data_IF_942029186501
#
_entry.id   IF_942029186501
#
_cell.length_a   1.000
_cell.length_b   1.000
_cell.length_c   1.000
_cell.angle_alpha   90.00
_cell.angle_beta   90.00
_cell.angle_gamma   90.00
#
_symmetry.space_group_name_H-M   'P 1'
#
loop_
_entity.id
_entity.type
_entity.pdbx_description
1 polymer ?
#
# COMPACT_ATOMS: atom_id res chain seq x y z
N UNK A 1 -20.49 9.63 -20.81
CA UNK A 1 -19.60 10.47 -19.88
C UNK A 1 -19.33 8.91 -19.24
N UNK A 2 -17.69 8.33 -19.82
CA UNK A 2 -17.37 7.23 -19.41
C UNK A 2 -15.69 7.51 -18.40
N UNK A 3 -16.06 7.59 -17.26
CA UNK A 3 -15.17 7.36 -16.00
C UNK A 3 -13.97 6.53 -16.46
N UNK A 4 -12.95 6.85 -16.86
CA UNK A 4 -12.16 6.33 -16.98
C UNK A 4 -11.53 6.29 -15.71
N UNK A 5 -11.87 5.33 -14.98
CA UNK A 5 -10.52 4.95 -13.39
C UNK A 5 -9.19 5.03 -14.07
N UNK A 6 -8.42 5.85 -13.93
CA UNK A 6 -6.61 5.27 -14.22
C UNK A 6 -6.68 4.22 -13.31
N UNK A 7 -6.12 2.62 -13.83
CA UNK A 7 -5.81 1.49 -13.06
C UNK A 7 -5.20 1.66 -12.49
N UNK A 8 -5.07 0.84 -11.04
CA UNK A 8 -4.01 -0.06 -10.71
C UNK A 8 -3.18 -0.51 -11.49
N UNK A 9 -1.59 -1.09 -11.59
CA UNK A 9 -1.22 -1.82 -12.06
C UNK A 9 -1.65 -3.15 -12.70
N UNK A 10 -1.50 -3.18 -14.28
CA UNK A 10 -2.44 -4.15 -14.62
C UNK A 10 -2.68 -5.57 -14.17
N UNK A 11 -0.79 -6.02 -13.40
CA UNK A 11 -0.42 -7.13 -13.00
C UNK A 11 -0.32 -6.98 -11.32
N UNK A 12 -0.70 -8.15 -10.64
CA UNK A 12 -0.47 -8.78 -9.58
C UNK A 12 0.87 -9.18 -9.08
N UNK A 13 1.46 -8.56 -8.57
CA UNK A 13 2.76 -9.02 -8.00
C UNK A 13 3.13 -10.15 -6.89
N UNK A 14 2.99 -11.56 -7.32
CA UNK A 14 3.35 -12.25 -6.03
C UNK A 14 5.04 -12.12 -5.16
N UNK A 15 3.98 -12.09 -3.91
CA UNK A 15 5.37 -11.65 -2.64
C UNK A 15 5.18 -13.00 -2.09
N UNK A 16 6.20 -13.07 -1.18
CA UNK A 16 6.42 -14.04 -0.31
C UNK A 16 6.99 -14.00 0.68
N UNK A 17 6.64 -14.07 1.71
CA UNK A 17 7.32 -13.20 3.32
C UNK A 17 7.91 -14.64 4.18
N UNK A 18 8.65 -14.90 4.34
CA UNK A 18 8.94 -16.27 5.08
C UNK A 18 8.32 -15.52 6.80
N UNK A 19 8.44 -16.65 7.76
CA UNK A 19 8.30 -16.56 9.13
C UNK A 19 9.37 -15.38 9.66
N UNK A 20 8.73 -14.71 10.76
CA UNK A 20 9.75 -13.62 11.42
C UNK A 20 10.41 -12.78 10.57
N UNK A 21 9.91 -12.51 9.11
CA UNK A 21 10.23 -11.48 8.48
C UNK A 21 9.40 -10.00 7.93
N UNK A 22 9.68 -9.26 7.57
CA UNK A 22 8.82 -8.19 6.74
C UNK A 22 9.11 -7.68 5.49
N UNK A 23 8.55 -7.56 4.66
CA UNK A 23 8.21 -7.28 2.95
C UNK A 23 7.73 -5.19 2.88
N UNK A 24 8.51 -4.58 2.45
CA UNK A 24 8.41 -3.33 2.60
C UNK A 24 8.64 -2.92 1.18
N UNK A 25 7.50 -2.46 0.85
CA UNK A 25 7.47 -1.31 -0.91
C UNK A 25 7.25 0.22 -0.51
N UNK A 26 7.92 0.69 -1.51
CA UNK A 26 8.39 2.36 -1.22
C UNK A 26 7.90 3.00 -2.17
N UNK A 27 7.17 3.70 -1.97
CA UNK A 27 6.60 4.79 -3.12
C UNK A 27 7.21 6.43 -2.81
N UNK A 28 7.82 6.75 -4.03
CA UNK A 28 8.50 8.27 -4.09
C UNK A 28 7.24 8.94 -4.22
N UNK A 29 7.32 9.62 -3.81
CA UNK A 29 6.20 10.98 -4.09
C UNK A 29 6.54 12.08 -4.35
N UNK A 30 6.13 12.42 -5.39
CA UNK A 30 7.23 13.90 -5.81
C UNK A 30 6.38 15.08 -6.29
N UNK A 31 4.71 14.95 -6.03
CA UNK A 31 3.56 15.88 -6.36
C UNK A 31 2.47 15.55 -4.78
N UNK A 32 2.20 16.53 -4.05
CA UNK A 32 1.62 16.59 -2.91
C UNK A 32 0.08 16.41 -3.65
N UNK A 33 -0.86 15.83 -2.65
CA UNK A 33 -1.88 15.27 -2.93
C UNK A 33 -2.20 14.84 -3.85
N UNK A 34 -1.28 13.70 -4.50
CA UNK A 34 -1.38 12.71 -5.44
C UNK A 34 -2.02 11.32 -4.30
N UNK A 35 -2.68 10.15 -4.91
CA UNK A 35 -2.69 8.74 -4.54
C UNK A 35 -2.40 7.91 -4.30
N UNK A 36 -2.18 7.23 -3.01
CA UNK A 36 -1.92 5.84 -3.18
C UNK A 36 -2.72 4.82 -2.93
N UNK A 37 -3.16 4.05 -4.20
CA UNK A 37 -4.19 2.56 -4.22
C UNK A 37 -3.50 1.77 -4.24
N UNK A 38 -4.60 0.87 -3.89
CA UNK A 38 -3.66 -0.36 -3.00
C UNK A 38 -4.66 -1.59 -3.45
N UNK A 39 -4.35 -2.65 -3.60
CA UNK A 39 -5.31 -3.89 -3.23
C UNK A 39 -4.63 -5.11 -3.69
N UNK A 40 -4.38 -5.97 -2.68
CA UNK A 40 -3.88 -7.21 -2.47
C UNK A 40 -4.44 -8.70 -1.55
N UNK A 41 -4.09 -9.84 -2.14
CA UNK A 41 -4.71 -10.63 -1.59
C UNK A 41 -3.82 -11.82 -0.74
N UNK A 42 -4.18 -11.99 0.44
CA UNK A 42 -3.08 -13.78 0.94
C UNK A 42 -3.92 -14.85 0.81
N UNK A 43 -3.00 -15.71 0.57
CA UNK A 43 -3.68 -17.02 0.27
C UNK A 43 -3.36 -17.77 1.77
N UNK A 44 -2.63 -17.09 2.77
CA UNK A 44 -1.99 -17.75 3.86
C UNK A 44 -2.51 -17.17 5.28
N UNK A 45 -3.76 -16.97 4.94
CA UNK A 45 -4.36 -16.67 6.35
C UNK A 45 -4.33 -15.28 6.90
N UNK A 46 -3.60 -14.57 7.59
CA UNK A 46 -3.49 -12.91 8.02
C UNK A 46 -2.12 -12.68 7.15
N UNK A 47 -2.08 -11.06 7.30
CA UNK A 47 -0.66 -10.46 7.44
C UNK A 47 -0.78 -9.20 8.49
N UNK A 48 0.52 -8.74 9.43
CA UNK A 48 0.01 -7.41 9.90
C UNK A 48 0.65 -6.56 8.87
N UNK A 49 -0.23 -5.04 8.62
CA UNK A 49 -0.09 -4.41 7.16
C UNK A 49 -0.18 -2.66 7.69
N UNK A 50 0.86 -1.79 7.71
CA UNK A 50 0.97 -0.44 7.62
C UNK A 50 1.28 0.27 7.21
N UNK A 51 1.56 0.80 6.94
CA UNK A 51 1.44 2.79 5.90
C UNK A 51 2.34 3.95 6.91
N UNK A 52 4.01 3.48 6.47
CA UNK A 52 5.08 4.81 7.05
C UNK A 52 4.94 5.78 5.92
N UNK A 53 5.11 7.07 6.51
CA UNK A 53 5.87 7.97 5.83
C UNK A 53 6.91 8.37 6.30
N UNK A 54 8.37 9.05 5.69
CA UNK A 54 9.52 9.63 5.68
C UNK A 54 9.54 10.59 5.12
N UNK A 55 9.15 12.02 5.21
CA UNK A 55 10.05 13.14 4.84
C UNK A 55 11.60 13.41 4.71
N UNK A 56 11.79 14.21 3.77
CA UNK A 56 13.30 14.54 3.92
C UNK A 56 14.46 14.24 5.10
N UNK A 57 14.12 14.81 6.58
CA UNK A 57 14.93 14.64 7.36
C UNK A 57 13.68 14.32 8.22
N UNK A 58 13.06 13.56 8.48
CA UNK A 58 12.52 12.87 9.58
C UNK A 58 12.29 11.69 9.81
N UNK A 59 12.22 11.04 10.86
CA UNK A 59 11.74 9.88 11.38
C UNK A 59 10.51 9.32 10.30
N UNK A 60 10.41 7.68 10.11
CA UNK A 60 9.22 7.21 9.80
C UNK A 60 8.27 7.69 10.80
N UNK A 61 6.83 8.20 10.34
CA UNK A 61 5.93 7.97 10.74
C UNK A 61 4.99 7.10 10.90
N UNK A 62 4.11 6.49 11.16
CA UNK A 62 3.02 5.56 10.82
C UNK A 62 1.56 6.38 10.56
N UNK A 63 1.09 6.34 8.97
CA UNK A 63 -0.08 6.87 8.87
C UNK A 63 -1.16 6.29 9.04
N UNK A 64 -0.88 4.81 8.58
CA UNK A 64 -1.75 4.02 8.81
C UNK A 64 -1.09 2.64 10.08
N UNK A 65 -1.44 2.77 11.31
CA UNK A 65 -0.72 2.17 12.41
C UNK A 65 -1.07 0.48 11.84
N UNK A 66 -0.04 -0.29 12.52
CA UNK A 66 -0.24 -1.64 12.24
C UNK A 66 -1.09 -2.53 12.91
N UNK A 67 -2.21 -3.23 11.93
CA UNK A 67 -3.31 -4.07 12.15
C UNK A 67 -3.26 -5.43 11.25
N UNK A 68 -3.82 -6.21 11.96
CA UNK A 68 -3.64 -7.49 11.60
C UNK A 68 -5.19 -7.36 10.22
N UNK A 69 -4.96 -7.90 9.05
CA UNK A 69 -5.12 -8.03 8.18
C UNK A 69 -5.77 -9.52 7.09
N UNK A 70 -7.03 -10.03 7.05
CA UNK A 70 -6.80 -11.20 6.11
C UNK A 70 -8.33 -10.54 5.26
N UNK A 71 -7.77 -11.74 4.03
CA UNK A 71 -8.48 -11.61 3.08
C UNK A 71 -9.29 -13.10 2.61
N UNK A 72 -9.75 -13.27 3.55
CA UNK A 72 -10.57 -15.05 3.45
C UNK A 72 -12.20 -14.35 2.92
N UNK A 73 -12.61 -13.87 3.01
CA UNK A 73 -14.06 -13.21 2.41
C UNK A 73 -13.54 -12.37 1.07
N UNK A 74 -12.62 -11.05 1.13
CA UNK A 74 -12.71 -10.11 0.16
C UNK A 74 -11.30 -9.45 0.24
N UNK A 75 -10.86 -9.18 -1.07
CA UNK A 75 -9.64 -8.50 -1.34
C UNK A 75 -9.30 -7.17 -0.52
N UNK A 76 -8.32 -6.99 0.36
CA UNK A 76 -8.41 -5.63 0.95
C UNK A 76 -8.00 -4.44 -0.28
N UNK A 77 -8.70 -3.41 0.07
CA UNK A 77 -8.31 -2.52 -0.78
C UNK A 77 -8.11 -1.34 -0.07
N UNK A 78 -6.84 -0.51 -0.61
CA UNK A 78 -6.97 0.71 0.51
C UNK A 78 -6.70 2.18 -0.83
N UNK A 79 -7.02 3.45 -0.39
CA UNK A 79 -7.10 4.75 -1.08
C UNK A 79 -6.17 5.71 -0.20
N UNK A 80 -5.64 6.06 0.24
CA UNK A 80 -4.97 6.92 0.65
C UNK A 80 -4.02 8.19 -0.21
N UNK A 81 -4.49 9.51 0.39
CA UNK A 81 -4.08 10.51 0.04
C UNK A 81 -2.66 11.12 0.37
N UNK A 82 -2.26 11.33 -0.15
CA UNK A 82 -0.64 11.46 -0.39
C UNK A 82 -0.33 13.03 0.03
N UNK A 83 -0.71 13.37 1.14
CA UNK A 83 -0.67 15.34 1.31
C UNK A 83 0.62 15.88 1.21
N UNK A 84 1.66 14.81 1.45
CA UNK A 84 3.16 15.81 1.76
C UNK A 84 3.73 14.63 0.29
N UNK A 85 4.80 15.30 0.59
CA UNK A 85 5.81 15.08 -0.81
C UNK A 85 6.69 14.29 -0.08
N UNK A 86 7.68 13.11 -0.29
CA UNK A 86 8.53 12.25 0.35
C UNK A 86 8.14 10.89 -0.11
N UNK A 87 8.32 9.41 0.60
CA UNK A 87 8.49 8.51 0.46
C UNK A 87 7.65 7.74 1.51
N UNK A 88 6.47 7.14 1.07
CA UNK A 88 5.10 6.38 1.57
C UNK A 88 5.82 4.74 1.58
N UNK A 89 6.14 4.08 2.57
CA UNK A 89 6.34 2.95 3.12
C UNK A 89 5.03 1.74 3.19
N UNK A 90 4.45 0.40 2.33
CA UNK A 90 3.25 -0.14 2.46
C UNK A 90 4.61 -1.11 3.63
N UNK A 91 4.13 -1.75 4.54
CA UNK A 91 4.74 -3.12 5.26
C UNK A 91 4.04 -4.28 5.32
N UNK A 92 4.18 -5.29 4.70
CA UNK A 92 3.69 -6.65 5.20
C UNK A 92 4.53 -6.93 5.78
N UNK A 93 3.72 -7.62 7.27
CA UNK A 93 4.58 -7.90 8.04
C UNK A 93 4.70 -9.84 8.83
N UNK A 94 4.97 -10.19 8.43
CA UNK A 94 4.93 -11.18 8.77
C UNK A 94 5.67 -11.94 10.29
N UNK A 95 6.05 -10.98 10.96
CA UNK A 95 7.49 -10.72 12.19
C UNK A 95 6.60 -12.12 12.99
N UNK A 96 5.40 -12.13 13.54
CA UNK A 96 4.39 -12.77 15.03
C UNK A 96 4.66 -14.52 14.38
N UNK A 97 4.80 -14.63 13.02
CA UNK A 97 4.70 -16.33 12.57
C UNK A 97 6.25 -16.68 12.66
N UNK A 98 6.00 -17.81 13.32
CA UNK A 98 7.08 -18.90 13.71
C UNK A 98 7.67 -19.62 12.71
N UNK A 99 6.43 -19.88 11.52
CA UNK A 99 6.56 -21.56 11.25
C UNK A 99 6.04 -20.73 9.58
N UNK A 100 4.66 -20.38 9.50
CA UNK A 100 4.04 -20.01 8.02
C UNK A 100 4.83 -18.80 7.23
N UNK A 101 5.46 -19.08 6.02
CA UNK A 101 5.38 -18.06 5.15
C UNK A 101 3.82 -17.76 5.14
N UNK A 102 4.28 -16.30 4.14
CA UNK A 102 2.54 -15.90 3.63
C UNK A 102 2.97 -15.48 2.52
N UNK A 103 2.21 -15.57 1.77
CA UNK A 103 1.67 -15.87 -0.10
C UNK A 103 1.00 -14.54 0.04
N UNK A 104 1.23 -13.62 -0.43
CA UNK A 104 0.52 -12.19 -0.81
C UNK A 104 0.57 -12.04 -2.46
N UNK A 105 -0.55 -11.59 -2.86
CA UNK A 105 -0.55 -11.10 -4.17
C UNK A 105 -1.11 -9.13 -4.16
N UNK A 106 0.08 -8.64 -4.89
CA UNK A 106 -0.27 -7.48 -4.54
C UNK A 106 -0.24 -6.08 -5.55
N UNK A 107 -0.80 -5.38 -5.49
CA UNK A 107 -0.91 -4.61 -6.79
C UNK A 107 -1.30 -2.93 -6.01
N UNK A 108 -0.13 -2.18 -6.42
CA UNK A 108 -0.42 -0.51 -5.77
C UNK A 108 0.06 0.47 -6.69
N UNK A 109 -0.22 1.39 -6.64
CA UNK A 109 0.17 2.47 -7.55
C UNK A 109 0.58 3.99 -7.29
N UNK A 110 1.07 5.04 -7.31
CA UNK A 110 0.73 6.59 -6.97
C UNK A 110 -0.11 6.98 -8.29
N UNK A 111 -0.94 7.27 -7.88
CA UNK A 111 -1.46 8.54 -9.22
C UNK A 111 -1.46 10.18 -8.82
N UNK A 112 -0.94 10.97 -9.50
CA UNK A 112 -0.99 12.03 -9.40
C UNK A 112 -2.10 12.92 -9.18
N UNK A 113 -2.25 13.91 -8.76
CA UNK A 113 -3.48 14.69 -7.97
C UNK A 113 -4.30 15.26 -9.65
N UNK A 114 -5.18 14.99 -9.68
CA UNK A 114 -6.41 15.22 -10.63
C UNK A 114 -6.67 16.56 -10.58
N UNK A 115 -6.00 17.66 -11.71
CA UNK A 115 -6.46 19.13 -11.49
C UNK A 115 -8.10 18.89 -11.96
N UNK A 116 -8.98 19.16 -11.07
CA UNK A 116 -10.12 19.68 -11.71
C UNK A 116 -10.52 21.35 -12.44
N UNK A 117 -10.35 20.63 -13.68
CA UNK A 117 -10.11 22.21 -14.70
C UNK A 117 -11.80 22.72 -14.44
N UNK A 118 -12.54 22.98 -13.72
CA UNK A 118 -13.60 23.30 -12.77
C UNK A 118 -13.44 25.01 -12.32
N UNK A 119 -12.90 25.58 -12.97
CA UNK A 119 -13.26 27.08 -12.93
C UNK A 119 -13.28 27.67 -14.64
N UNK A 120 -14.00 27.58 -15.21
CA UNK A 120 -14.99 28.59 -16.28
C UNK A 120 -15.96 29.55 -15.35
#
# INVERSE_FOLDING_TARGET
MTNERKQLGADFEKLTIPPLCKKEISFEVKEANSNLEWEYDIKSKDIDFSLLFKGETLEPVELIPKQRTDTCYETEKGLFKCEKIGTYTMVLDNSYSWIYPKEVYIRAAINPPKHDNSEK
#
